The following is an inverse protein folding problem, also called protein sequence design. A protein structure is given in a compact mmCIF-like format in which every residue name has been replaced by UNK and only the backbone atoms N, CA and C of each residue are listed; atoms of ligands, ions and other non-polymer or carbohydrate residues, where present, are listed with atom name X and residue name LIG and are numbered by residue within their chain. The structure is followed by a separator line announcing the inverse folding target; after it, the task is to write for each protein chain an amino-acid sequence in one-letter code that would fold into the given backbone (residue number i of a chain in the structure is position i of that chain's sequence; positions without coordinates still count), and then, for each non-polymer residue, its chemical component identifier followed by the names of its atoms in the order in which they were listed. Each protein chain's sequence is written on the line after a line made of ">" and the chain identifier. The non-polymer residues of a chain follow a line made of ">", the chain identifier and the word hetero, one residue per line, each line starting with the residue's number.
data_IF_766575782715
#
_entry.id   IF_766575782715
#
_cell.length_a   1.000
_cell.length_b   1.000
_cell.length_c   1.000
_cell.angle_alpha   90.00
_cell.angle_beta   90.00
_cell.angle_gamma   90.00
#
_symmetry.space_group_name_H-M   'P 1'
#
loop_
_entity.id
_entity.type
_entity.pdbx_description
1 polymer ?
#
# COMPACT_ATOMS: atom_id res chain seq x y z
N UNK A 1 16.04 26.68 7.91
CA UNK A 1 14.75 26.05 6.95
C UNK A 1 14.85 26.04 5.62
N UNK A 2 15.69 25.54 4.80
CA UNK A 2 15.83 26.18 3.22
C UNK A 2 14.59 26.32 2.59
N UNK A 3 14.78 27.92 2.03
CA UNK A 3 13.29 28.40 1.15
C UNK A 3 13.36 28.12 -0.09
N UNK A 4 14.01 27.11 -0.23
CA UNK A 4 13.94 26.25 -1.51
C UNK A 4 12.44 25.56 -2.76
N UNK A 5 12.38 26.70 -3.44
CA UNK A 5 11.30 25.56 -4.16
C UNK A 5 11.46 24.83 -5.30
N UNK A 6 10.69 23.70 -5.52
CA UNK A 6 10.83 23.07 -6.62
C UNK A 6 9.61 23.11 -7.92
N UNK A 7 10.03 23.13 -9.01
CA UNK A 7 8.92 22.95 -10.00
C UNK A 7 8.55 21.83 -10.39
N UNK A 8 7.21 21.63 -10.83
CA UNK A 8 6.24 20.56 -11.03
C UNK A 8 6.11 20.86 -12.12
N UNK A 9 6.21 19.84 -13.21
CA UNK A 9 5.41 19.83 -14.42
C UNK A 9 4.45 18.54 -15.02
N UNK A 10 2.90 18.82 -15.01
CA UNK A 10 2.45 17.64 -15.39
C UNK A 10 2.08 18.56 -17.00
N UNK A 11 2.29 17.50 -17.61
CA UNK A 11 1.77 17.46 -19.33
C UNK A 11 2.54 18.99 -19.67
N UNK A 12 1.94 19.73 -19.78
CA UNK A 12 2.18 21.34 -20.37
C UNK A 12 1.92 22.31 -18.61
N UNK A 13 1.03 21.52 -17.77
CA UNK A 13 1.05 22.58 -16.68
C UNK A 13 2.00 22.74 -15.66
N UNK A 14 2.90 24.03 -15.45
CA UNK A 14 3.94 24.08 -14.26
C UNK A 14 3.44 24.45 -13.37
N UNK A 15 3.66 24.05 -11.78
CA UNK A 15 3.23 24.65 -10.96
C UNK A 15 4.55 24.15 -9.68
N UNK A 16 4.85 25.61 -8.96
CA UNK A 16 6.06 25.59 -7.96
C UNK A 16 5.97 25.54 -6.33
N UNK A 17 6.17 24.31 -5.77
CA UNK A 17 5.68 23.30 -4.80
C UNK A 17 7.45 24.30 -3.90
N UNK A 18 7.05 24.24 -2.10
CA UNK A 18 7.85 23.95 -0.96
C UNK A 18 8.64 22.69 -1.32
N UNK A 19 10.31 22.66 -1.53
CA UNK A 19 11.05 21.29 -0.99
C UNK A 19 10.65 20.54 0.14
N UNK A 20 10.41 19.57 -0.17
CA UNK A 20 9.13 18.46 1.00
C UNK A 20 7.91 18.48 0.61
N UNK A 21 7.80 18.98 -0.01
CA UNK A 21 5.98 18.54 -0.40
C UNK A 21 5.65 17.24 -0.91
N UNK A 22 4.80 16.68 -0.34
CA UNK A 22 4.03 15.22 -0.71
C UNK A 22 3.92 15.27 -2.21
N UNK A 23 4.04 14.49 -2.80
CA UNK A 23 3.34 14.14 -3.83
C UNK A 23 2.05 14.38 -4.19
N UNK A 24 1.63 13.81 -3.18
CA UNK A 24 -0.14 13.41 -2.61
C UNK A 24 -0.89 14.52 -2.48
N UNK A 25 0.03 15.69 -2.31
CA UNK A 25 -0.66 17.35 -2.53
C UNK A 25 -0.64 17.61 -3.61
N UNK A 26 0.40 17.54 -4.03
CA UNK A 26 0.92 18.23 -5.20
C UNK A 26 -0.15 17.69 -6.21
N UNK A 27 -0.47 16.77 -6.40
CA UNK A 27 -1.75 15.43 -7.53
C UNK A 27 -3.04 16.35 -7.24
N UNK A 28 -3.07 16.84 -6.07
CA UNK A 28 -4.72 17.36 -5.92
C UNK A 28 -4.32 18.55 -6.57
N UNK A 29 -3.87 19.65 -7.08
CA UNK A 29 -3.62 20.79 -7.31
C UNK A 29 -3.74 20.44 -9.41
N UNK A 30 -3.52 19.01 -9.58
CA UNK A 30 -3.41 18.30 -11.42
C UNK A 30 -4.73 17.85 -10.89
N UNK A 31 -5.76 17.90 -10.48
CA UNK A 31 -6.80 16.70 -10.12
C UNK A 31 -7.40 16.89 -11.43
N UNK A 32 -7.88 18.43 -12.41
CA UNK A 32 -8.32 18.34 -13.94
C UNK A 32 -7.68 17.40 -14.83
N UNK A 33 -6.19 16.93 -14.74
CA UNK A 33 -5.55 16.11 -15.82
C UNK A 33 -6.10 14.61 -15.44
N UNK A 34 -6.29 13.97 -14.86
CA UNK A 34 -6.53 12.76 -14.34
C UNK A 34 -8.49 12.35 -13.95
N UNK A 35 -8.84 11.23 -14.92
CA UNK A 35 -10.30 11.12 -15.10
C UNK A 35 -10.30 10.42 -13.64
N UNK A 36 -9.38 9.17 -13.67
CA UNK A 36 -9.68 8.08 -12.31
C UNK A 36 -8.65 8.91 -11.16
N UNK A 37 -8.96 8.28 -9.93
CA UNK A 37 -8.35 8.36 -8.81
C UNK A 37 -6.56 8.06 -8.73
N UNK A 38 -5.89 9.35 -8.59
CA UNK A 38 -4.23 8.79 -8.98
C UNK A 38 -3.86 8.11 -7.49
N UNK A 39 -2.99 7.05 -7.62
CA UNK A 39 -2.48 6.33 -6.85
C UNK A 39 -0.87 6.37 -6.57
N UNK A 40 -0.50 6.72 -8.14
CA UNK A 40 1.17 6.95 -7.95
C UNK A 40 1.36 7.91 -8.75
N UNK A 41 2.77 8.56 -8.47
CA UNK A 41 3.34 9.58 -9.87
C UNK A 41 4.80 8.78 -10.25
N UNK A 42 4.80 8.94 -11.82
CA UNK A 42 6.15 8.43 -12.48
C UNK A 42 7.02 10.15 -12.47
N UNK A 43 7.82 10.22 -11.79
CA UNK A 43 8.78 11.10 -11.25
C UNK A 43 10.08 10.68 -12.15
N UNK A 44 10.16 11.39 -13.54
CA UNK A 44 11.64 10.42 -14.37
C UNK A 44 12.24 9.38 -14.29
N UNK A 45 11.24 8.66 -14.70
CA UNK A 45 11.47 7.50 -15.18
C UNK A 45 10.94 6.71 -13.91
N UNK A 46 10.80 7.20 -12.64
CA UNK A 46 10.57 6.07 -11.78
C UNK A 46 9.56 6.47 -10.69
N UNK A 47 8.52 5.32 -10.72
CA UNK A 47 7.69 5.00 -9.64
C UNK A 47 7.70 5.60 -8.22
N UNK A 48 6.79 6.26 -8.01
CA UNK A 48 7.05 7.24 -6.86
C UNK A 48 5.28 7.10 -6.13
N UNK A 49 5.86 6.51 -4.76
CA UNK A 49 4.13 6.55 -3.75
C UNK A 49 3.61 8.17 -3.34
N UNK A 50 2.51 8.34 -3.12
CA UNK A 50 2.31 10.15 -2.69
C UNK A 50 2.38 10.42 -1.85
N UNK A 51 2.81 9.90 -0.86
CA UNK A 51 3.81 9.80 0.62
C UNK A 51 4.83 10.82 0.29
N UNK A 52 5.78 10.19 -1.13
CA UNK A 52 7.06 10.75 -1.06
C UNK A 52 6.81 11.60 -1.35
N UNK A 53 8.29 12.97 -1.31
CA UNK A 53 8.36 14.16 -1.58
C UNK A 53 9.15 14.69 -2.20
N UNK A 54 8.79 15.37 -2.75
CA UNK A 54 9.74 16.31 -3.97
C UNK A 54 10.32 17.17 -3.26
N UNK A 55 12.24 17.03 -3.96
CA UNK A 55 13.66 17.69 -3.76
C UNK A 55 14.28 18.70 -4.72
N UNK A 56 13.34 18.33 -5.66
CA UNK A 56 13.96 19.24 -7.17
C UNK A 56 12.88 19.67 -8.12
N UNK A 57 13.22 20.33 -8.83
CA UNK A 57 12.30 20.54 -10.38
C UNK A 57 11.98 19.12 -10.98
N UNK A 58 11.24 18.84 -11.44
CA UNK A 58 10.64 17.42 -12.10
C UNK A 58 9.71 17.93 -13.04
N UNK A 59 9.62 16.54 -13.95
CA UNK A 59 8.10 16.28 -14.38
C UNK A 59 7.87 15.57 -14.33
N UNK A 60 6.47 15.14 -13.75
CA UNK A 60 5.96 13.93 -13.34
C UNK A 60 4.52 13.25 -14.09
N UNK A 61 4.24 12.42 -14.13
CA UNK A 61 3.14 11.89 -15.08
C UNK A 61 2.20 11.15 -13.84
N UNK A 62 0.74 11.43 -13.74
CA UNK A 62 0.19 10.74 -12.81
C UNK A 62 -0.58 9.15 -13.25
N UNK A 63 -0.34 8.54 -12.33
CA UNK A 63 -0.39 7.20 -12.86
C UNK A 63 -2.14 7.07 -11.83
N UNK A 64 -3.02 6.24 -12.58
CA UNK A 64 -4.16 6.34 -11.97
C UNK A 64 -4.82 4.59 -11.69
N UNK A 65 -6.01 4.78 -11.07
CA UNK A 65 -6.71 3.29 -11.24
C UNK A 65 -6.94 2.87 -12.31
N UNK A 66 -6.75 3.72 -13.64
CA UNK A 66 -7.10 2.78 -14.60
C UNK A 66 -5.88 2.33 -15.76
N UNK A 67 -4.71 2.59 -15.18
CA UNK A 67 -3.37 2.58 -15.20
C UNK A 67 -3.08 0.77 -15.02
N UNK A 68 -2.81 0.11 -15.60
CA UNK A 68 -2.03 -1.51 -15.07
C UNK A 68 -1.32 -1.69 -13.94
N UNK A 69 -0.59 -0.54 -13.64
CA UNK A 69 0.50 -0.31 -12.53
C UNK A 69 -0.13 0.11 -11.30
N UNK A 70 -1.43 1.28 -11.76
CA UNK A 70 -1.86 1.73 -10.63
C UNK A 70 -3.01 0.70 -10.24
N UNK A 71 -3.77 0.05 -10.74
CA UNK A 71 -4.91 -0.80 -10.67
C UNK A 71 -4.09 -1.93 -9.96
N UNK A 72 -2.90 -2.26 -9.51
CA UNK A 72 -2.12 -3.14 -9.35
C UNK A 72 -1.33 -2.46 -8.17
N UNK A 73 -1.66 -1.84 -8.05
CA UNK A 73 -1.29 -1.08 -6.66
C UNK A 73 -2.47 -0.88 -5.72
N UNK A 74 -3.02 -0.18 -6.01
CA UNK A 74 -4.62 -0.48 -5.68
C UNK A 74 -5.01 -1.16 -4.95
N UNK A 75 -5.25 -2.80 -5.76
CA UNK A 75 -5.30 -4.27 -5.46
C UNK A 75 -4.58 -4.46 -4.33
N UNK A 76 -3.14 -4.24 -4.22
CA UNK A 76 -2.28 -4.18 -2.84
C UNK A 76 -3.09 -3.51 -1.98
N UNK A 77 -3.11 -2.50 -1.51
CA UNK A 77 -3.77 -1.58 -0.59
C UNK A 77 -5.33 -2.20 -0.19
N UNK A 78 -5.95 -2.42 -0.98
CA UNK A 78 -7.20 -3.51 -0.65
C UNK A 78 -6.96 -4.68 -0.33
N UNK A 79 -5.61 -5.56 -0.27
CA UNK A 79 -5.38 -6.74 0.45
C UNK A 79 -4.96 -6.55 1.76
N UNK A 80 -4.04 -5.27 1.77
CA UNK A 80 -2.97 -4.99 2.67
C UNK A 80 -4.57 -4.68 4.11
N UNK A 81 -5.68 -3.83 3.46
CA UNK A 81 -6.61 -3.23 4.04
C UNK A 81 -7.74 -4.78 4.78
N UNK A 82 -7.84 -5.19 3.79
CA UNK A 82 -8.72 -6.50 4.36
C UNK A 82 -7.97 -7.58 5.36
N UNK A 83 -6.57 -7.88 4.92
CA UNK A 83 -6.08 -8.34 5.86
C UNK A 83 -5.79 -7.95 7.16
N UNK A 84 -5.66 -6.49 7.18
CA UNK A 84 -5.57 -5.49 8.84
C UNK A 84 -7.22 -5.87 9.00
N UNK A 85 -7.94 -6.04 8.79
CA UNK A 85 -9.36 -5.83 8.79
C UNK A 85 -9.91 -7.61 9.29
N UNK A 86 -9.61 -8.70 8.88
CA UNK A 86 -9.61 -9.72 9.28
C UNK A 86 -8.91 -10.03 10.43
N UNK A 87 -7.78 -9.66 10.59
CA UNK A 87 -7.31 -10.08 12.24
C UNK A 87 -7.76 -9.10 13.15
N UNK A 88 -8.10 -8.22 13.00
CA UNK A 88 -8.81 -7.03 14.03
C UNK A 88 -9.97 -7.69 14.12
N UNK A 89 -11.08 -8.19 13.56
CA UNK A 89 -12.08 -8.47 14.11
C UNK A 89 -12.25 -10.25 14.32
N UNK A 90 -11.21 -10.61 14.03
CA UNK A 90 -11.16 -12.13 14.44
C UNK A 90 -10.70 -12.67 15.65
N UNK A 91 -9.28 -11.03 16.21
CA UNK A 91 -8.71 -11.35 17.19
C UNK A 91 -7.24 -12.32 16.30
N UNK A 92 -6.01 -11.97 16.54
CA UNK A 92 -4.43 -12.60 16.21
C UNK A 92 -4.26 -13.39 16.68
N UNK A 93 -4.70 -13.67 17.82
CA UNK A 93 -4.73 -15.44 18.36
C UNK A 93 -5.52 -16.49 17.47
N UNK A 94 -6.39 -16.35 17.18
CA UNK A 94 -7.07 -17.41 16.59
C UNK A 94 -7.04 -17.64 14.96
N UNK A 95 -6.10 -16.50 14.39
CA UNK A 95 -5.56 -16.80 12.89
C UNK A 95 -4.92 -17.30 12.87
N UNK A 96 -4.48 -18.48 12.27
CA UNK A 96 -3.15 -19.30 11.78
C UNK A 96 -2.52 -18.80 10.39
N UNK A 97 -3.51 -18.39 9.03
CA UNK A 97 -3.09 -18.24 8.32
C UNK A 97 -4.41 -17.56 7.46
N UNK A 98 -3.90 -16.66 6.92
CA UNK A 98 -4.90 -15.80 5.79
C UNK A 98 -4.26 -16.23 3.91
N UNK A 99 -4.85 -16.61 3.44
CA UNK A 99 -4.36 -17.10 1.94
C UNK A 99 -4.89 -16.40 1.07
N UNK A 100 -4.54 -15.59 0.30
CA UNK A 100 -4.98 -14.75 -1.04
C UNK A 100 -4.96 -16.26 -2.22
N UNK A 101 -6.04 -16.87 -2.73
CA UNK A 101 -5.58 -18.52 -3.51
C UNK A 101 -5.91 -17.82 -4.63
N UNK A 102 -6.89 -17.16 -5.49
CA UNK A 102 -6.64 -16.75 -6.86
C UNK A 102 -7.53 -15.57 -6.88
N UNK A 103 -7.91 -15.01 -8.01
CA UNK A 103 -8.61 -13.94 -8.23
C UNK A 103 -9.72 -14.37 -8.88
N UNK A 104 -10.96 -14.18 -8.45
CA UNK A 104 -12.05 -14.61 -9.54
C UNK A 104 -12.67 -13.17 -10.20
N UNK A 105 -12.86 -13.10 -11.44
CA UNK A 105 -13.57 -12.02 -12.55
C UNK A 105 -12.78 -10.55 -11.19
N UNK A 106 -13.11 -9.70 -10.86
CA UNK A 106 -13.20 -8.44 -9.91
C UNK A 106 -12.96 -8.80 -8.82
N UNK A 107 -12.83 -9.75 -7.79
CA UNK A 107 -12.88 -9.93 -6.78
C UNK A 107 -11.98 -10.93 -6.24
N UNK A 108 -11.42 -11.19 -4.98
CA UNK A 108 -10.27 -12.50 -4.56
C UNK A 108 -10.49 -13.16 -4.27
N UNK A 109 -10.44 -14.87 -4.06
CA UNK A 109 -10.74 -15.89 -3.39
C UNK A 109 -9.55 -16.03 -1.85
N UNK A 110 -10.15 -15.83 -0.61
CA UNK A 110 -9.08 -16.22 0.43
C UNK A 110 -10.20 -17.36 1.00
N UNK A 111 -8.67 -18.14 2.07
CA UNK A 111 -9.01 -18.99 3.04
C UNK A 111 -8.79 -18.41 4.33
N UNK A 112 -9.22 -18.38 5.28
CA UNK A 112 -8.59 -18.68 6.53
C UNK A 112 -8.29 -19.33 7.25
N UNK A 113 -7.49 -20.05 7.69
CA UNK A 113 -7.48 -21.10 8.63
C UNK A 113 -7.16 -20.30 10.13
N UNK A 114 -7.64 -21.42 10.77
CA UNK A 114 -7.75 -21.12 12.42
C UNK A 114 -8.91 -21.18 12.96
N UNK A 115 -9.29 -20.96 14.49
CA UNK A 115 -10.31 -20.86 14.85
C UNK A 115 -11.03 -19.68 14.77
N UNK A 116 -11.65 -19.80 13.82
CA UNK A 116 -12.76 -18.58 13.19
C UNK A 116 -13.65 -19.18 12.40
N UNK A 117 -14.96 -18.37 12.56
CA UNK A 117 -16.59 -18.96 12.18
C UNK A 117 -16.19 -17.86 10.88
N UNK A 118 -16.72 -18.15 9.57
CA UNK A 118 -16.52 -16.84 8.34
C UNK A 118 -17.80 -17.39 8.51
N UNK A 119 -18.84 -16.66 8.94
CA UNK A 119 -20.25 -16.25 8.64
C UNK A 119 -20.70 -14.75 8.06
N UNK A 120 -21.89 -14.70 7.23
CA UNK A 120 -21.93 -13.26 7.09
C UNK A 120 -22.04 -11.91 8.40
N UNK A 121 -22.22 -12.71 9.62
CA UNK A 121 -21.77 -11.60 11.04
C UNK A 121 -20.47 -11.09 11.11
N UNK A 122 -19.33 -11.85 10.80
CA UNK A 122 -18.26 -11.88 10.63
C UNK A 122 -17.63 -11.32 9.67
N UNK A 123 -18.38 -11.28 8.16
CA UNK A 123 -17.92 -10.50 6.97
C UNK A 123 -18.47 -8.89 7.25
N UNK A 124 -19.60 -8.61 7.61
CA UNK A 124 -20.26 -7.20 7.75
C UNK A 124 -19.40 -6.94 8.97
N UNK A 125 -18.79 -7.06 9.59
CA UNK A 125 -17.74 -6.62 10.95
C UNK A 125 -16.58 -6.19 10.02
N UNK A 126 -16.01 -6.98 9.23
CA UNK A 126 -14.44 -6.72 8.46
C UNK A 126 -15.14 -5.54 7.45
N UNK A 127 -16.29 -5.25 7.22
CA UNK A 127 -16.77 -4.65 6.20
C UNK A 127 -16.76 -3.30 6.79
N UNK A 128 -17.63 -3.41 7.73
CA UNK A 128 -17.98 -2.41 8.50
C UNK A 128 -16.56 -1.44 9.21
N UNK A 129 -15.23 -2.29 9.64
CA UNK A 129 -14.47 -1.75 10.18
C UNK A 129 -13.19 -1.52 9.10
N UNK A 130 -13.17 -1.93 7.75
CA UNK A 130 -12.63 -1.62 6.60
C UNK A 130 -12.88 -0.27 5.87
N UNK A 131 -13.89 -0.09 5.99
CA UNK A 131 -14.92 1.75 5.91
C UNK A 131 -14.24 2.67 7.17
N UNK A 132 -14.59 2.07 8.29
CA UNK A 132 -13.75 2.78 9.45
C UNK A 132 -12.96 3.29 8.69
N UNK A 133 -11.64 2.51 8.63
CA UNK A 133 -10.35 2.59 8.15
C UNK A 133 -10.06 3.80 7.17
N UNK A 134 -11.12 3.27 6.25
CA UNK A 134 -10.88 4.49 4.55
C UNK A 134 -11.26 5.85 4.87
N UNK A 135 -12.25 5.72 5.58
CA UNK A 135 -12.65 7.16 6.30
C UNK A 135 -12.27 7.79 7.09
N UNK A 136 -11.09 7.70 7.81
CA UNK A 136 -10.06 8.03 8.25
C UNK A 136 -8.42 8.24 7.62
N UNK A 137 -8.83 8.12 6.44
CA UNK A 137 -7.92 8.51 5.76
C UNK A 137 -6.39 8.18 5.77
N UNK A 138 -6.00 7.05 6.34
CA UNK A 138 -4.46 6.67 6.41
C UNK A 138 -4.02 6.52 5.90
N UNK A 139 -2.71 6.65 5.68
CA UNK A 139 -1.66 6.44 4.71
C UNK A 139 -0.86 5.00 4.72
N UNK A 140 -1.40 4.57 3.51
CA UNK A 140 -0.09 3.27 3.69
C UNK A 140 0.64 3.34 3.05
N UNK A 141 2.10 3.55 4.38
CA UNK A 141 3.69 3.71 4.53
C UNK A 141 4.15 2.37 3.41
N UNK A 142 4.92 2.82 3.03
CA UNK A 142 6.45 1.27 2.45
C UNK A 142 7.41 2.37 3.18
N UNK A 143 8.25 1.07 3.96
CA UNK A 143 9.99 0.67 4.21
C UNK A 143 10.63 -0.29 3.58
N UNK A 144 11.90 0.48 3.26
CA UNK A 144 12.62 -1.12 2.98
C UNK A 144 13.60 -1.04 4.21
N UNK A 145 13.65 -2.55 4.10
CA UNK A 145 14.22 -3.15 5.69
C UNK A 145 15.39 -4.19 5.20
N UNK A 146 16.07 -4.62 6.01
CA UNK A 146 17.05 -5.75 5.47
C UNK A 146 16.56 -7.09 5.06
N UNK A 147 16.61 -7.95 4.33
CA UNK A 147 16.15 -9.37 4.83
C UNK A 147 16.00 -10.08 5.96
N UNK A 148 16.77 -10.32 6.73
CA UNK A 148 17.06 -10.33 8.63
C UNK A 148 15.96 -9.95 9.06
N UNK A 149 15.79 -8.62 9.14
CA UNK A 149 15.14 -7.49 10.17
C UNK A 149 12.99 -7.90 9.25
N UNK A 150 13.34 -7.97 8.24
CA UNK A 150 11.68 -9.34 7.67
C UNK A 150 11.72 -10.11 8.10
N UNK A 151 12.43 -11.27 8.11
CA UNK A 151 12.64 -12.59 8.40
C UNK A 151 12.06 -12.56 10.34
N UNK A 152 12.56 -11.53 10.87
CA UNK A 152 12.27 -11.38 12.59
C UNK A 152 10.87 -10.64 12.72
N UNK A 153 10.41 -9.54 11.30
CA UNK A 153 9.42 -9.22 11.74
C UNK A 153 8.02 -10.53 11.37
N UNK A 154 8.20 -10.75 10.56
CA UNK A 154 7.33 -11.89 10.17
C UNK A 154 7.06 -13.00 11.51
N UNK A 155 8.18 -13.43 12.04
CA UNK A 155 8.30 -13.89 13.09
C UNK A 155 7.60 -13.74 14.12
N UNK A 156 7.40 -12.66 14.34
CA UNK A 156 7.06 -11.86 15.28
C UNK A 156 5.24 -11.72 15.53
N UNK A 157 4.87 -11.81 13.76
CA UNK A 157 3.29 -11.90 13.44
C UNK A 157 3.05 -13.12 13.50
N UNK A 158 4.01 -14.19 13.77
CA UNK A 158 3.42 -15.75 13.36
C UNK A 158 2.95 -16.14 11.82
N UNK A 159 3.38 -14.67 10.96
CA UNK A 159 3.81 -15.52 9.18
C UNK A 159 4.69 -16.39 9.30
N UNK A 160 4.94 -17.58 9.47
CA UNK A 160 5.98 -18.68 9.47
C UNK A 160 6.10 -18.99 8.01
N UNK A 161 5.13 -18.86 6.96
CA UNK A 161 4.73 -19.07 5.49
C UNK A 161 5.98 -18.09 4.57
N UNK A 162 5.60 -16.61 5.48
CA UNK A 162 6.31 -15.56 4.77
C UNK A 162 7.79 -15.93 5.10
N UNK A 163 8.39 -16.28 6.66
CA UNK A 163 9.26 -16.36 7.07
C UNK A 163 10.24 -17.23 6.44
N UNK A 164 9.51 -18.65 5.96
CA UNK A 164 9.86 -19.35 5.13
C UNK A 164 10.55 -18.99 3.78
N UNK A 165 9.60 -17.88 3.40
CA UNK A 165 10.01 -17.36 2.03
C UNK A 165 11.07 -16.60 1.98
N UNK A 166 11.24 -15.79 3.24
CA UNK A 166 12.59 -14.88 2.99
C UNK A 166 14.11 -15.60 3.65
N UNK A 167 14.01 -16.96 3.93
CA UNK A 167 15.30 -17.50 4.20
C UNK A 167 15.31 -18.16 2.79
N UNK A 168 14.68 -18.33 2.10
CA UNK A 168 15.36 -18.83 0.32
C UNK A 168 15.19 -17.84 -0.72
N UNK A 169 15.18 -16.19 -0.16
CA UNK A 169 14.96 -15.18 -0.89
C UNK A 169 16.68 -14.54 -1.22
N UNK A 170 17.22 -14.67 -2.02
CA UNK A 170 18.55 -13.73 -2.52
C UNK A 170 18.57 -12.36 -2.86
N UNK A 171 17.81 -11.88 -2.11
CA UNK A 171 17.89 -10.36 -1.58
C UNK A 171 18.64 -10.13 -0.70
N UNK A 172 18.86 -8.73 -0.16
CA UNK A 172 20.00 -8.00 0.97
C UNK A 172 18.58 -6.74 1.29
N UNK A 173 17.57 -6.77 0.51
CA UNK A 173 16.56 -6.05 1.04
C UNK A 173 14.68 -6.28 0.80
N UNK A 174 14.13 -6.25 1.36
CA UNK A 174 12.40 -6.11 1.38
C UNK A 174 11.61 -5.20 1.32
N UNK A 175 10.29 -4.95 0.64
CA UNK A 175 9.90 -3.60 0.90
C UNK A 175 8.35 -3.94 2.09
N UNK A 176 8.42 -3.74 2.98
CA UNK A 176 7.09 -3.91 4.32
C UNK A 176 6.08 -2.49 3.90
N UNK A 177 4.99 -3.12 3.87
CA UNK A 177 3.95 -2.01 3.82
C UNK A 177 3.35 -2.02 5.08
N UNK A 178 2.76 -1.03 5.68
CA UNK A 178 2.66 -0.84 7.10
C UNK A 178 0.66 0.18 7.07
N UNK A 179 0.01 -0.18 7.46
CA UNK A 179 -1.14 0.76 7.52
C UNK A 179 -1.58 0.32 9.14
N UNK A 180 -1.02 1.83 9.85
CA UNK A 180 -1.23 1.84 11.48
C UNK A 180 -0.23 1.13 12.10
N UNK A 181 -0.47 0.11 12.58
CA UNK A 181 0.44 -1.54 13.33
C UNK A 181 -0.09 -2.24 12.33
N UNK A 182 -0.48 -2.60 11.23
CA UNK A 182 -0.33 -3.62 10.92
C UNK A 182 0.81 -3.95 9.61
N UNK A 183 1.65 -4.39 9.59
CA UNK A 183 2.70 -4.89 8.68
C UNK A 183 2.41 -6.28 7.80
N UNK A 184 2.42 -5.91 6.35
CA UNK A 184 2.58 -6.70 5.49
C UNK A 184 3.34 -6.56 4.42
N UNK A 185 4.12 -7.22 3.47
CA UNK A 185 5.20 -8.35 2.53
C UNK A 185 3.95 -8.12 1.23
N UNK A 186 4.07 -7.34 -0.05
CA UNK A 186 4.04 -7.53 -1.23
C UNK A 186 4.93 -7.25 -2.10
N UNK A 187 5.06 -7.87 -3.27
CA UNK A 187 6.24 -8.36 -4.28
C UNK A 187 5.84 -7.20 -4.82
N UNK A 188 6.93 -6.07 -5.55
CA UNK A 188 6.70 -5.35 -6.52
C UNK A 188 6.37 -4.24 -6.20
N UNK A 189 5.67 -3.11 -7.04
CA UNK A 189 4.98 -2.04 -6.65
C UNK A 189 3.56 -1.70 -5.89
#
# INVERSE_FOLDING_TARGET
>A
MSNRMCRVTVGNETKTYPEGTCYGEIVKDFSSHAEYPVVLVMAEGKLRELHKKVHRDCRISLITTADSIGHKTYKRSMNLLFLKAVYHVAGHEKIRKVVLRFAVDAGFYYTIEGDVTVDQTFLDQVDAYMRSLVEQKLPVMKRSISTADAIELVHRHGMYDKEKLFRFRRVSRVNIYRLEDFEDYYYGY
#
